data_IF_399253333065
#
_entry.id   IF_399253333065
#
_cell.length_a   1.000
_cell.length_b   1.000
_cell.length_c   1.000
_cell.angle_alpha   90.00
_cell.angle_beta   90.00
_cell.angle_gamma   90.00
#
_symmetry.space_group_name_H-M   'P 1'
#
loop_
_entity.id
_entity.type
_entity.pdbx_description
1 polymer ?
#
# COMPACT_ATOMS: atom_id res chain seq x y z
N UNK A 1 -4.43 -41.24 2.87
CA UNK A 1 -3.09 -40.51 2.10
C UNK A 1 -3.21 -38.79 2.58
N UNK A 2 -2.27 -38.55 3.76
CA UNK A 2 -1.87 -37.18 4.36
C UNK A 2 -1.26 -36.74 3.54
N UNK A 3 -1.86 -35.17 2.96
CA UNK A 3 -0.89 -34.31 2.32
C UNK A 3 -0.42 -33.63 3.23
N UNK A 4 0.84 -33.59 3.68
CA UNK A 4 1.73 -32.10 4.18
C UNK A 4 1.60 -31.25 4.03
N UNK A 5 0.93 -30.17 4.12
CA UNK A 5 0.97 -28.93 3.28
C UNK A 5 2.50 -28.12 4.08
N UNK A 6 3.40 -28.47 3.27
CA UNK A 6 4.42 -27.63 3.19
C UNK A 6 4.41 -26.38 2.78
N UNK A 7 4.70 -25.35 4.36
CA UNK A 7 4.74 -24.01 4.27
C UNK A 7 6.03 -23.58 3.71
N UNK A 8 6.22 -23.23 2.92
CA UNK A 8 7.55 -22.31 2.44
C UNK A 8 7.98 -21.21 3.70
N UNK A 9 9.26 -21.54 3.88
CA UNK A 9 9.21 -20.78 4.89
C UNK A 9 9.63 -19.67 3.80
N UNK A 10 9.14 -18.23 3.95
CA UNK A 10 10.41 -16.71 3.59
C UNK A 10 10.87 -16.12 4.73
N UNK A 11 12.17 -17.30 4.50
CA UNK A 11 13.36 -16.62 5.22
C UNK A 11 14.13 -15.63 3.70
N UNK A 12 13.81 -14.29 3.75
CA UNK A 12 14.42 -13.39 2.53
C UNK A 12 14.69 -11.72 2.99
N UNK A 13 16.05 -11.86 3.10
CA UNK A 13 16.77 -10.97 2.82
C UNK A 13 16.73 -9.89 1.99
N UNK A 14 15.74 -9.84 1.02
CA UNK A 14 15.45 -9.37 -0.27
C UNK A 14 14.70 -7.93 0.19
N UNK A 15 15.07 -7.04 -0.35
CA UNK A 15 14.32 -5.70 -0.79
C UNK A 15 12.61 -6.15 -1.03
N UNK A 16 11.92 -5.80 0.00
CA UNK A 16 10.39 -5.77 0.05
C UNK A 16 9.55 -4.52 -0.60
N UNK A 17 9.08 -4.58 -1.86
CA UNK A 17 8.15 -3.80 -2.36
C UNK A 17 6.55 -3.99 -2.13
N UNK A 18 6.43 -3.02 -2.35
CA UNK A 18 4.40 -2.98 -2.08
C UNK A 18 3.81 -1.61 -3.07
N UNK A 19 3.17 -1.91 -3.45
CA UNK A 19 2.41 -1.16 -4.08
C UNK A 19 0.43 -0.76 -3.10
N UNK A 20 0.24 0.26 -3.66
CA UNK A 20 -1.28 0.93 -3.16
C UNK A 20 -1.23 1.57 -3.99
N UNK A 21 -3.22 1.87 -4.41
CA UNK A 21 -3.92 2.93 -5.23
C UNK A 21 -4.42 3.78 -4.25
N UNK A 22 -4.65 5.02 -4.91
CA UNK A 22 -5.33 6.16 -4.83
C UNK A 22 -6.31 5.98 -5.04
N UNK A 23 -7.43 5.87 -4.65
CA UNK A 23 -8.84 6.57 -5.21
C UNK A 23 -9.01 7.71 -4.49
N UNK A 24 -9.91 8.75 -5.27
CA UNK A 24 -9.97 9.95 -4.87
C UNK A 24 -11.29 10.80 -4.96
N UNK A 25 -12.43 11.01 -4.55
CA UNK A 25 -13.63 12.00 -4.32
C UNK A 25 -13.42 13.09 -4.10
N UNK A 26 -13.17 13.99 -4.42
CA UNK A 26 -13.20 15.77 -3.92
C UNK A 26 -12.08 15.54 -3.39
N UNK A 27 -12.02 15.97 -1.98
CA UNK A 27 -11.19 16.11 -0.95
C UNK A 27 -10.95 15.18 -0.18
N UNK A 28 -11.22 13.79 -0.57
CA UNK A 28 -11.38 12.75 0.25
C UNK A 28 -10.46 11.60 -0.30
N UNK A 29 -9.97 10.90 0.70
CA UNK A 29 -9.11 9.40 0.12
C UNK A 29 -9.82 8.28 0.21
N UNK A 30 -9.78 7.00 -0.39
CA UNK A 30 -10.17 5.73 0.16
C UNK A 30 -9.03 5.00 0.80
N UNK A 31 -9.41 5.19 2.17
CA UNK A 31 -8.20 4.27 3.24
C UNK A 31 -9.28 2.74 3.50
N UNK A 32 -8.23 1.89 3.68
CA UNK A 32 -8.93 0.52 4.55
C UNK A 32 -8.35 0.25 5.76
N UNK A 33 -8.84 -0.50 6.38
CA UNK A 33 -8.39 -1.13 7.78
C UNK A 33 -8.37 -2.79 7.62
N UNK A 34 -7.13 -3.59 7.56
CA UNK A 34 -6.49 -4.36 7.69
C UNK A 34 -7.54 -4.99 8.68
N UNK A 35 -7.78 -6.63 8.91
CA UNK A 35 -8.24 -7.75 10.21
C UNK A 35 -7.24 -7.74 11.03
N UNK A 36 -6.17 -8.09 10.65
CA UNK A 36 -5.04 -7.95 11.52
C UNK A 36 -3.83 -6.76 12.44
N UNK A 37 -4.86 -5.48 12.40
CA UNK A 37 -4.00 -4.05 12.60
C UNK A 37 -5.24 -3.28 12.87
N UNK A 38 -4.55 -2.30 13.81
CA UNK A 38 -6.18 -1.14 14.00
C UNK A 38 -5.27 0.18 12.60
N UNK A 39 -4.58 0.48 12.43
CA UNK A 39 -3.77 1.03 11.12
C UNK A 39 -4.29 1.26 9.74
N UNK A 40 -4.40 2.32 9.64
CA UNK A 40 -5.31 2.79 8.54
C UNK A 40 -4.40 2.63 7.54
N UNK A 41 -4.71 1.67 6.09
CA UNK A 41 -3.75 2.43 4.86
C UNK A 41 -4.37 2.55 3.21
N UNK A 42 -3.55 2.01 2.33
CA UNK A 42 -3.91 2.50 1.23
C UNK A 42 -4.36 0.78 0.93
N UNK A 43 -5.80 0.84 -0.16
CA UNK A 43 -5.63 -0.45 -1.07
C UNK A 43 -4.63 -0.65 -1.47
N UNK A 44 -4.13 -2.05 -1.41
CA UNK A 44 -2.93 -2.68 -2.28
C UNK A 44 -2.28 -3.40 -1.44
N UNK A 45 -1.18 -4.30 -1.45
CA UNK A 45 -0.56 -5.10 -0.95
C UNK A 45 1.30 -4.94 -1.46
N UNK A 46 1.93 -6.10 -1.21
CA UNK A 46 3.53 -6.96 -1.62
C UNK A 46 3.19 -7.12 -2.70
N UNK A 47 4.46 -6.79 -3.64
CA UNK A 47 4.98 -7.31 -4.91
C UNK A 47 5.88 -8.13 -4.28
N UNK A 48 5.56 -9.77 -4.81
CA UNK A 48 6.32 -11.29 -4.66
C UNK A 48 6.79 -10.83 -6.30
N UNK A 49 8.13 -11.29 -6.06
CA UNK A 49 8.84 -11.56 -7.16
C UNK A 49 9.03 -13.04 -7.92
N UNK A 50 9.41 -12.67 -9.46
CA UNK A 50 9.07 -13.77 -10.19
C UNK A 50 8.35 -14.04 -10.87
N UNK A 51 8.42 -14.94 -12.23
CA UNK A 51 7.05 -15.00 -12.97
C UNK A 51 5.92 -15.90 -12.03
N UNK A 52 5.01 -16.08 -12.04
CA UNK A 52 3.67 -16.44 -11.17
C UNK A 52 3.28 -18.09 -11.53
N UNK A 53 3.62 -18.12 -12.85
CA UNK A 53 3.92 -19.59 -12.81
C UNK A 53 2.41 -20.22 -12.61
N UNK A 54 2.37 -21.13 -12.68
CA UNK A 54 1.22 -22.33 -11.72
C UNK A 54 0.89 -21.47 -10.49
N UNK A 55 1.45 -20.75 -10.03
CA UNK A 55 0.33 -19.81 -8.91
C UNK A 55 -0.49 -19.11 -9.36
N UNK A 56 -0.30 -18.28 -10.70
CA UNK A 56 -1.31 -17.78 -11.13
C UNK A 56 -2.74 -18.44 -10.85
N UNK A 57 -3.00 -19.66 -10.95
CA UNK A 57 -4.15 -20.29 -10.73
C UNK A 57 -4.40 -20.24 -9.03
N UNK A 58 -3.78 -20.34 -8.42
CA UNK A 58 -4.23 -20.26 -6.66
C UNK A 58 -4.39 -19.09 -6.17
N UNK A 59 -3.77 -17.92 -6.94
CA UNK A 59 -4.27 -16.21 -6.52
C UNK A 59 -5.81 -16.57 -6.55
N UNK A 60 -5.93 -16.10 -5.08
CA UNK A 60 -7.26 -15.69 -4.44
C UNK A 60 -7.45 -15.07 -3.68
N UNK A 61 -8.89 -14.02 -3.93
CA UNK A 61 -8.95 -12.80 -3.35
C UNK A 61 -9.26 -13.07 -1.82
N UNK A 62 -8.72 -12.80 -0.25
CA UNK A 62 -8.73 -13.15 0.72
C UNK A 62 -10.12 -12.14 1.13
N UNK A 63 -11.15 -12.46 1.02
CA UNK A 63 -12.33 -11.42 1.37
C UNK A 63 -12.03 -11.21 3.07
N UNK A 64 -11.64 -11.77 4.08
CA UNK A 64 -11.17 -11.73 5.31
C UNK A 64 -9.80 -10.66 5.44
N UNK A 65 -9.31 -10.44 4.57
CA UNK A 65 -8.32 -9.26 4.53
C UNK A 65 -8.54 -8.19 5.42
N UNK A 66 -9.75 -7.35 4.96
CA UNK A 66 -10.24 -6.13 5.63
C UNK A 66 -11.21 -6.48 6.31
N UNK A 67 -11.25 -5.21 7.36
CA UNK A 67 -12.38 -5.21 8.04
C UNK A 67 -13.22 -4.37 7.91
N UNK A 68 -12.58 -2.97 7.15
CA UNK A 68 -13.17 -1.74 7.53
C UNK A 68 -12.69 -1.19 6.32
N UNK A 69 -13.16 -0.01 5.74
CA UNK A 69 -12.82 1.15 4.76
C UNK A 69 -14.04 2.39 4.73
N UNK A 70 -13.00 3.12 4.52
CA UNK A 70 -13.75 4.95 4.95
C UNK A 70 -13.37 5.77 3.65
N UNK A 71 -13.87 6.59 3.69
CA UNK A 71 -13.51 7.72 2.45
C UNK A 71 -12.93 8.60 3.34
N UNK A 72 -11.50 9.02 3.75
CA UNK A 72 -11.47 9.76 4.83
C UNK A 72 -10.58 11.27 4.23
N UNK A 73 -11.22 12.49 5.04
CA UNK A 73 -10.56 13.95 4.49
C UNK A 73 -8.74 14.38 4.67
N UNK A 74 -8.35 14.40 3.76
CA UNK A 74 -6.91 14.57 3.15
C UNK A 74 -6.27 15.20 4.26
N UNK A 75 -6.83 16.02 5.11
CA UNK A 75 -6.18 16.64 6.15
C UNK A 75 -6.44 15.79 7.75
N UNK A 76 -7.06 15.12 7.60
CA UNK A 76 -7.22 14.25 8.27
C UNK A 76 -6.70 12.78 8.53
N UNK A 77 -5.27 12.37 7.45
CA UNK A 77 -4.41 11.72 7.33
C UNK A 77 -3.47 10.97 8.16
N UNK A 78 -3.12 12.42 9.18
CA UNK A 78 -1.94 12.25 10.10
C UNK A 78 -2.47 11.62 11.11
N UNK A 79 -4.22 11.40 11.49
CA UNK A 79 -4.70 10.78 12.70
C UNK A 79 -4.45 9.54 12.37
N UNK A 80 -5.23 9.23 11.18
CA UNK A 80 -5.77 7.79 11.02
C UNK A 80 -4.49 6.97 10.51
N UNK A 81 -3.03 7.15 9.65
CA UNK A 81 -2.16 7.06 9.00
C UNK A 81 -0.84 6.97 9.87
N UNK A 82 0.19 6.21 9.38
CA UNK A 82 1.50 6.19 9.99
C UNK A 82 1.92 7.57 9.19
N UNK A 83 2.97 8.23 9.97
CA UNK A 83 3.56 9.48 9.31
C UNK A 83 3.88 9.59 8.04
N UNK A 84 4.51 8.66 8.23
CA UNK A 84 5.33 8.53 6.70
C UNK A 84 4.11 7.92 5.55
N UNK A 85 3.32 7.38 5.70
CA UNK A 85 2.32 7.32 4.46
C UNK A 85 1.27 8.29 4.73
N UNK A 86 1.34 8.85 5.66
CA UNK A 86 0.19 10.44 5.51
C UNK A 86 0.74 11.64 4.46
N UNK A 87 2.20 11.61 4.58
CA UNK A 87 2.93 12.19 3.93
C UNK A 87 3.17 12.05 2.06
N UNK A 88 3.33 10.51 1.92
CA UNK A 88 3.13 9.63 0.43
C UNK A 88 1.93 9.97 0.27
N UNK A 89 0.36 10.07 0.34
CA UNK A 89 -0.77 9.81 0.22
C UNK A 89 -1.02 11.16 -0.34
N UNK A 90 -0.16 12.70 0.86
CA UNK A 90 -0.31 13.80 0.69
C UNK A 90 -0.08 14.50 -0.65
N UNK A 91 0.97 14.11 -1.06
CA UNK A 91 2.44 14.40 -2.19
C UNK A 91 1.62 13.52 -3.56
N UNK A 92 0.56 12.05 -3.35
CA UNK A 92 0.27 11.59 -4.13
C UNK A 92 -1.08 12.10 -4.62
N UNK A 93 -1.97 12.85 -3.77
CA UNK A 93 -2.84 13.77 -4.12
C UNK A 93 -2.56 14.78 -4.64
N UNK A 94 -1.93 15.49 -4.18
CA UNK A 94 -1.63 16.93 -4.71
C UNK A 94 -0.46 16.68 -6.20
N UNK A 95 -0.23 15.41 -6.65
CA UNK A 95 0.56 15.23 -8.05
C UNK A 95 -0.79 14.68 -8.77
N UNK A 96 -1.98 14.39 -8.21
CA UNK A 96 -2.93 13.99 -8.53
C UNK A 96 -3.94 14.60 -9.27
N UNK A 97 -4.02 15.88 -8.35
CA UNK A 97 -4.51 17.19 -8.77
C UNK A 97 -3.73 17.97 -9.99
N UNK A 98 -2.55 17.43 -9.92
CA UNK A 98 -1.66 18.19 -11.30
C UNK A 98 -1.64 18.02 -12.31
N UNK A 99 -1.88 16.54 -12.56
CA UNK A 99 -1.47 15.25 -13.07
C UNK A 99 -0.07 15.37 -13.55
N UNK A 100 0.50 15.00 -12.32
CA UNK A 100 2.46 14.92 -12.52
C UNK A 100 2.51 13.63 -11.34
N UNK A 101 3.96 13.27 -12.04
CA UNK A 101 4.12 12.12 -10.84
C UNK A 101 5.37 12.56 -10.31
N UNK A 102 5.46 11.88 -8.88
CA UNK A 102 6.06 12.62 -8.02
C UNK A 102 7.32 11.59 -7.66
N UNK A 103 8.35 11.71 -7.69
CA UNK A 103 9.39 10.76 -6.58
C UNK A 103 9.64 10.87 -5.38
N UNK A 104 9.49 10.45 -4.24
CA UNK A 104 9.76 10.60 -2.84
C UNK A 104 10.83 9.61 -2.07
N UNK A 105 11.67 10.08 -1.41
CA UNK A 105 12.54 9.25 -0.16
C UNK A 105 12.19 9.43 1.06
N UNK A 106 11.94 8.10 1.38
CA UNK A 106 11.15 8.37 2.90
C UNK A 106 10.09 8.95 3.11
N UNK A 107 9.08 9.54 1.90
CA UNK A 107 8.03 10.11 2.04
C UNK A 107 8.35 11.72 2.02
N UNK A 108 9.67 11.80 1.44
CA UNK A 108 9.42 13.58 1.33
C UNK A 108 9.80 13.32 -0.04
N UNK A 109 9.90 14.73 -0.67
CA UNK A 109 10.82 15.16 -2.07
C UNK A 109 12.22 14.66 -2.01
N UNK A 110 12.78 14.40 -2.98
CA UNK A 110 14.25 14.48 -2.63
C UNK A 110 14.98 15.86 -2.50
N UNK A 111 16.00 16.11 -1.29
CA UNK A 111 16.22 17.81 -1.71
C UNK A 111 17.25 17.62 -3.09
N UNK A 112 16.90 18.55 -4.02
CA UNK A 112 17.27 18.97 -4.96
C UNK A 112 19.12 19.07 -4.02
N UNK A 113 19.86 17.91 -4.41
CA UNK A 113 21.43 18.33 -3.94
C UNK A 113 21.79 18.90 -5.38
N UNK A 114 22.54 19.91 -4.93
CA UNK A 114 22.98 21.21 -5.85
C UNK A 114 23.97 20.26 -6.91
N UNK A 115 22.90 20.59 -8.42
CA UNK A 115 24.01 20.08 -9.45
C UNK A 115 24.88 21.16 -10.03
#
# INVERSE_FOLDING_TARGET
MSGSSTRIPIVSDTPRMAAGALFVDGDRVLLVRKTYGERWDLPGGYVDCGPLGDDAQSIQLDRQELDQWEWVPVDELAERTIPRLARRIQHAYEAYGSGTVAYLEHGASPTSAGR
#
